data_IF_331659040470
#
_entry.id   IF_331659040470
#
_cell.length_a   1.000
_cell.length_b   1.000
_cell.length_c   1.000
_cell.angle_alpha   90.00
_cell.angle_beta   90.00
_cell.angle_gamma   90.00
#
_symmetry.space_group_name_H-M   'P 1'
#
loop_
_entity.id
_entity.type
_entity.pdbx_description
1 polymer ?
#
# COMPACT_ATOMS: atom_id res chain seq x y z
N UNK A 1 6.42 -4.54 -3.83
CA UNK A 1 6.21 -4.59 -2.38
C UNK A 1 5.00 -3.92 -1.99
N UNK A 2 3.88 -3.88 -0.68
CA UNK A 2 2.98 -3.55 -0.34
C UNK A 2 3.60 -2.22 0.43
N UNK A 3 2.68 -1.10 -0.01
CA UNK A 3 3.17 -0.25 0.95
C UNK A 3 2.41 -0.34 2.67
N UNK A 4 3.31 0.84 3.47
CA UNK A 4 2.52 0.67 4.98
C UNK A 4 2.65 1.97 5.15
N UNK A 5 1.81 2.70 5.88
CA UNK A 5 1.48 3.57 6.34
C UNK A 5 2.74 4.36 7.60
N UNK A 6 2.58 2.89 8.04
CA UNK A 6 3.57 3.49 9.31
C UNK A 6 4.99 4.00 9.14
N UNK A 7 5.27 3.39 7.92
CA UNK A 7 6.95 3.51 7.57
C UNK A 7 6.97 4.63 6.49
N UNK A 8 7.72 5.48 7.16
CA UNK A 8 7.98 6.68 6.40
C UNK A 8 9.15 6.68 5.69
N UNK A 9 8.92 7.14 4.52
CA UNK A 9 9.75 7.90 3.46
C UNK A 9 9.30 6.91 2.00
N UNK A 10 10.26 7.32 0.84
CA UNK A 10 9.94 6.65 -0.61
C UNK A 10 10.90 5.03 -0.59
N UNK A 11 11.26 4.98 0.93
CA UNK A 11 12.13 3.58 0.61
C UNK A 11 12.06 2.57 0.93
N UNK A 12 12.45 1.31 0.39
CA UNK A 12 12.46 0.28 0.68
C UNK A 12 13.14 -0.15 2.09
N UNK A 13 12.38 -0.90 3.02
CA UNK A 13 13.14 -1.59 4.34
C UNK A 13 12.53 -3.11 4.87
N UNK A 14 13.44 -3.60 5.49
CA UNK A 14 13.21 -4.64 5.94
C UNK A 14 12.71 -4.60 7.41
N UNK A 15 11.52 -4.35 7.89
CA UNK A 15 10.98 -4.25 9.04
C UNK A 15 10.21 -5.86 9.62
N UNK A 16 10.14 -5.76 10.85
CA UNK A 16 9.39 -6.83 11.85
C UNK A 16 8.39 -6.64 12.17
N UNK A 17 7.61 -7.54 11.21
CA UNK A 17 6.11 -7.47 11.09
C UNK A 17 5.03 -8.32 11.57
N UNK A 18 4.22 -8.19 12.77
CA UNK A 18 3.26 -8.72 13.41
C UNK A 18 1.94 -9.21 12.69
N UNK A 19 1.69 -8.59 11.81
CA UNK A 19 0.10 -8.78 10.69
C UNK A 19 0.30 -7.70 9.92
N UNK A 20 -0.95 -7.84 9.25
CA UNK A 20 -0.84 -7.02 7.67
C UNK A 20 -0.81 -5.09 7.69
N UNK A 21 -0.49 -4.73 7.23
CA UNK A 21 -0.34 -5.19 5.51
C UNK A 21 1.28 -5.64 5.30
N UNK A 22 1.37 -6.59 4.19
CA UNK A 22 2.43 -7.31 3.88
C UNK A 22 2.72 -9.05 4.65
N UNK A 23 1.96 -8.64 5.80
CA UNK A 23 2.68 -10.42 6.07
C UNK A 23 1.40 -10.62 6.84
N UNK A 24 0.85 -11.85 6.32
CA UNK A 24 -0.38 -12.69 7.22
C UNK A 24 -0.12 -14.06 8.00
N UNK A 25 -0.01 -13.48 9.26
CA UNK A 25 0.86 -14.18 10.19
C UNK A 25 -0.27 -15.61 10.56
N UNK A 26 0.04 -16.89 10.45
CA UNK A 26 -0.66 -18.01 10.54
C UNK A 26 -0.33 -18.87 11.81
N UNK A 27 0.49 -18.50 12.79
CA UNK A 27 0.36 -19.03 14.58
C UNK A 27 0.05 -17.61 14.97
N UNK A 28 -0.52 -17.60 16.26
CA UNK A 28 -0.41 -16.93 17.64
C UNK A 28 1.10 -16.74 17.66
N UNK A 29 1.07 -14.89 17.37
CA UNK A 29 2.60 -14.45 18.07
C UNK A 29 3.77 -14.58 17.36
N UNK A 30 3.58 -15.03 15.60
CA UNK A 30 3.92 -14.91 14.98
C UNK A 30 4.94 -13.79 14.66
N UNK A 31 5.77 -13.67 14.11
CA UNK A 31 6.71 -12.52 13.60
C UNK A 31 7.84 -12.50 12.44
N UNK A 32 7.61 -11.88 11.51
CA UNK A 32 8.42 -12.07 10.44
C UNK A 32 9.29 -10.90 9.78
N UNK A 33 10.78 -11.30 9.63
CA UNK A 33 11.44 -9.96 9.03
C UNK A 33 11.04 -9.59 7.29
N UNK A 34 10.24 -8.67 6.94
CA UNK A 34 10.15 -8.57 5.35
C UNK A 34 10.45 -7.39 5.16
N UNK A 35 10.75 -7.40 3.47
CA UNK A 35 10.57 -5.91 2.73
C UNK A 35 9.31 -5.51 2.79
N UNK A 36 9.29 -4.06 3.22
CA UNK A 36 8.25 -3.16 2.24
C UNK A 36 8.43 -1.76 2.06
N UNK A 37 7.48 -1.17 1.48
CA UNK A 37 7.76 -0.30 1.07
C UNK A 37 7.12 1.15 2.24
N UNK A 38 7.65 2.39 2.00
CA UNK A 38 7.46 3.49 2.91
C UNK A 38 5.49 4.07 2.32
N UNK A 39 5.62 4.94 2.91
CA UNK A 39 4.16 5.17 2.82
C UNK A 39 4.31 6.65 1.89
N UNK A 40 5.61 6.98 1.08
CA UNK A 40 5.58 8.28 -0.11
C UNK A 40 5.47 7.32 -1.11
N UNK A 41 4.67 7.70 -2.56
CA UNK A 41 5.10 7.62 -3.36
C UNK A 41 5.47 8.02 -3.95
N UNK A 42 6.44 7.39 -5.20
CA UNK A 42 7.47 7.34 -5.85
C UNK A 42 7.43 6.78 -7.18
N UNK A 43 8.17 7.20 -8.18
CA UNK A 43 8.05 6.49 -9.68
C UNK A 43 8.33 5.10 -9.25
N UNK A 44 8.97 3.96 -8.77
CA UNK A 44 9.19 2.72 -8.91
C UNK A 44 7.75 2.23 -8.16
N UNK A 45 6.91 2.89 -8.12
CA UNK A 45 5.27 2.17 -7.66
C UNK A 45 4.54 2.14 -8.61
N UNK A 46 4.36 0.42 -9.34
CA UNK A 46 3.77 0.26 -10.46
C UNK A 46 1.91 0.12 -10.44
N UNK A 47 1.81 0.32 -8.95
CA UNK A 47 0.00 0.46 -8.81
C UNK A 47 -0.38 1.22 -7.58
N UNK A 48 -1.33 2.30 -8.23
CA UNK A 48 -2.03 2.95 -6.90
C UNK A 48 -3.08 2.37 -6.18
N UNK A 49 -3.58 2.77 -5.41
CA UNK A 49 -4.96 2.25 -4.77
C UNK A 49 -5.33 3.26 -4.38
N UNK A 50 -6.51 3.84 -4.95
CA UNK A 50 -7.45 5.21 -4.87
C UNK A 50 -9.29 4.82 -4.65
N UNK A 51 -9.87 5.57 -3.71
CA UNK A 51 -10.86 5.46 -3.16
C UNK A 51 -11.72 7.07 -3.79
N UNK A 52 -12.99 7.12 -4.69
CA UNK A 52 -13.50 8.03 -4.46
C UNK A 52 -14.10 8.44 -3.37
N UNK A 53 -14.04 9.93 -2.94
CA UNK A 53 -14.55 10.40 -1.88
C UNK A 53 -16.06 11.61 -2.31
N UNK A 54 -15.63 12.25 -3.59
CA UNK A 54 -16.33 12.95 -3.87
C UNK A 54 -16.22 12.85 -5.69
N UNK A 55 -17.45 13.05 -6.01
CA UNK A 55 -17.71 13.16 -7.36
C UNK A 55 -17.18 14.48 -7.63
N UNK A 56 -16.73 14.65 -9.38
CA UNK A 56 -16.44 15.40 -10.15
C UNK A 56 -17.41 16.05 -11.10
N UNK A 57 -17.05 16.81 -11.87
CA UNK A 57 -17.82 17.40 -12.81
C UNK A 57 -18.38 16.63 -14.12
N UNK A 58 -17.44 15.30 -14.19
CA UNK A 58 -17.60 14.44 -15.70
C UNK A 58 -17.70 13.01 -14.31
N UNK A 59 -18.56 12.22 -15.18
CA UNK A 59 -19.05 10.88 -15.05
C UNK A 59 -17.87 10.33 -14.83
N UNK A 60 -17.64 9.10 -14.14
CA UNK A 60 -16.26 8.16 -13.93
C UNK A 60 -16.46 7.24 -15.18
N UNK A 61 -17.65 6.99 -15.94
CA UNK A 61 -17.62 5.90 -17.23
C UNK A 61 -16.63 6.62 -18.14
N UNK A 62 -16.83 8.09 -18.09
CA UNK A 62 -16.58 9.12 -19.25
C UNK A 62 -15.12 8.59 -19.41
N UNK A 63 -14.33 9.15 -18.06
CA UNK A 63 -12.98 9.45 -17.38
C UNK A 63 -12.26 7.79 -17.73
N UNK A 64 -12.80 7.13 -16.91
CA UNK A 64 -12.33 5.52 -17.02
C UNK A 64 -12.50 4.59 -18.42
N UNK A 65 -13.25 4.81 -19.83
CA UNK A 65 -14.00 4.16 -20.24
C UNK A 65 -14.29 2.96 -19.77
N UNK A 66 -15.23 2.03 -20.70
CA UNK A 66 -15.24 0.46 -20.54
C UNK A 66 -13.89 0.20 -21.59
#
# INVERSE_FOLDING_TARGET
FPMRPDVHGGVRKRVLLSGPPGFHPTRPGERRRKTIRGNMITDEIVQVNAKIVKEGEKPIEEILGK
#
